data_IF_201958428648
#
_entry.id   IF_201958428648
#
_cell.length_a   1.000
_cell.length_b   1.000
_cell.length_c   1.000
_cell.angle_alpha   90.00
_cell.angle_beta   90.00
_cell.angle_gamma   90.00
#
_symmetry.space_group_name_H-M   'P 1'
#
loop_
_entity.id
_entity.type
_entity.pdbx_description
1 polymer ?
#
# COMPACT_ATOMS: atom_id res chain seq x y z
N UNK A 1 -6.16 34.65 -23.45
CA UNK A 1 -5.56 33.37 -21.97
C UNK A 1 -6.03 32.33 -21.88
N UNK A 2 -5.00 31.29 -21.97
CA UNK A 2 -6.13 29.90 -21.40
C UNK A 2 -5.84 29.77 -19.87
N UNK A 3 -7.18 29.65 -19.02
CA UNK A 3 -6.65 29.23 -17.57
C UNK A 3 -6.33 28.00 -17.24
N UNK A 4 -5.34 27.59 -17.56
CA UNK A 4 -4.91 25.72 -16.93
C UNK A 4 -5.34 25.84 -15.75
N UNK A 5 -6.42 25.30 -15.33
CA UNK A 5 -7.24 24.65 -13.91
C UNK A 5 -6.51 22.98 -13.92
N UNK A 6 -5.49 22.61 -13.17
CA UNK A 6 -5.00 21.48 -13.23
C UNK A 6 -6.68 20.65 -12.83
N UNK A 7 -6.53 19.37 -13.31
CA UNK A 7 -7.65 18.06 -13.87
C UNK A 7 -7.08 17.29 -13.01
N UNK A 8 -8.27 16.75 -11.92
CA UNK A 8 -7.71 15.78 -10.77
C UNK A 8 -8.49 14.68 -11.58
N UNK A 9 -7.82 13.73 -11.66
CA UNK A 9 -8.09 12.07 -12.40
C UNK A 9 -8.30 11.08 -11.48
N UNK A 10 -9.14 10.91 -10.83
CA UNK A 10 -9.23 9.82 -10.17
C UNK A 10 -9.44 8.01 -11.14
N UNK A 11 -8.66 7.42 -10.60
CA UNK A 11 -8.84 6.08 -10.57
C UNK A 11 -9.50 4.92 -9.95
N UNK A 12 -10.72 5.02 -9.64
CA UNK A 12 -10.96 4.08 -8.35
C UNK A 12 -11.15 2.36 -9.12
N UNK A 13 -11.08 1.53 -7.98
CA UNK A 13 -10.69 0.05 -7.89
C UNK A 13 -11.58 -0.66 -9.49
N UNK A 14 -13.35 0.51 -9.60
CA UNK A 14 -14.10 -0.09 -10.81
C UNK A 14 -13.48 0.04 -11.96
N UNK A 15 -12.94 1.83 -12.02
CA UNK A 15 -12.17 1.63 -13.66
C UNK A 15 -11.16 1.82 -13.54
N UNK A 16 -10.49 0.85 -12.70
CA UNK A 16 -8.98 0.29 -13.14
C UNK A 16 -9.55 -0.99 -13.64
N UNK A 17 -10.36 -2.09 -13.05
CA UNK A 17 -10.89 -3.14 -13.38
C UNK A 17 -11.37 -3.00 -15.00
N UNK A 18 -12.36 -2.07 -15.23
CA UNK A 18 -12.86 -1.72 -16.69
C UNK A 18 -11.43 -1.40 -17.57
N UNK A 19 -10.06 -1.06 -17.49
CA UNK A 19 -9.11 -1.08 -17.82
C UNK A 19 -8.47 -2.42 -17.94
N UNK A 20 -8.77 -2.67 -16.91
CA UNK A 20 -7.88 -4.31 -17.17
C UNK A 20 -8.74 -5.14 -18.12
N UNK A 21 -10.22 -4.94 -18.04
CA UNK A 21 -10.93 -5.91 -19.02
C UNK A 21 -10.08 -5.59 -20.58
N UNK A 22 -10.31 -4.71 -21.19
CA UNK A 22 -9.71 -3.80 -22.22
C UNK A 22 -8.21 -4.91 -22.59
N UNK A 23 -7.34 -4.45 -21.36
CA UNK A 23 -6.26 -4.94 -21.80
C UNK A 23 -6.33 -6.28 -21.95
N UNK A 24 -6.65 -6.96 -21.23
CA UNK A 24 -7.00 -8.67 -21.53
C UNK A 24 -8.02 -8.76 -23.03
N UNK A 25 -8.26 -8.24 -24.08
CA UNK A 25 -9.21 -7.76 -25.32
C UNK A 25 -10.49 -8.72 -24.54
N UNK A 26 -10.80 -8.47 -23.42
CA UNK A 26 -12.21 -9.35 -23.30
C UNK A 26 -12.20 -10.33 -22.94
N UNK A 27 -11.06 -11.34 -22.50
CA UNK A 27 -11.31 -12.44 -22.78
C UNK A 27 -11.89 -12.95 -21.10
N UNK A 28 -11.94 -11.42 -19.72
CA UNK A 28 -12.69 -12.32 -18.75
C UNK A 28 -13.50 -10.92 -18.53
N UNK A 29 -14.69 -10.99 -18.36
CA UNK A 29 -16.00 -9.95 -18.09
C UNK A 29 -15.48 -8.94 -16.29
N UNK A 30 -15.57 -8.27 -16.40
CA UNK A 30 -15.73 -7.36 -15.18
C UNK A 30 -15.94 -8.05 -13.78
N UNK A 31 -16.68 -8.86 -13.53
CA UNK A 31 -16.98 -9.46 -12.60
C UNK A 31 -15.68 -10.48 -12.00
N UNK A 32 -15.50 -11.03 -13.14
CA UNK A 32 -14.58 -12.14 -13.02
C UNK A 32 -13.11 -11.54 -12.76
N UNK A 33 -12.74 -10.37 -13.27
CA UNK A 33 -11.59 -9.39 -12.86
C UNK A 33 -11.94 -9.04 -11.64
N UNK A 34 -13.06 -8.38 -11.21
CA UNK A 34 -13.46 -7.89 -10.00
C UNK A 34 -13.20 -8.76 -8.95
N UNK A 35 -13.63 -9.93 -8.66
CA UNK A 35 -13.48 -11.37 -7.60
C UNK A 35 -12.36 -11.70 -7.54
N UNK A 36 -11.06 -11.67 -8.64
CA UNK A 36 -9.82 -12.07 -8.68
C UNK A 36 -9.31 -10.87 -7.74
N UNK A 37 -9.25 -9.31 -8.29
CA UNK A 37 -8.56 -8.54 -7.42
C UNK A 37 -8.89 -8.31 -5.84
N UNK A 38 -10.68 -8.50 -5.21
CA UNK A 38 -10.60 -8.41 -4.41
C UNK A 38 -10.55 -9.44 -3.12
N UNK A 39 -10.32 -10.82 -4.21
CA UNK A 39 -9.50 -12.03 -3.38
C UNK A 39 -7.79 -11.83 -3.19
N UNK A 40 -7.00 -11.39 -3.88
CA UNK A 40 -6.11 -11.15 -4.24
C UNK A 40 -5.74 -10.04 -2.71
N UNK A 41 -6.33 -8.90 -3.18
CA UNK A 41 -6.60 -7.98 -2.06
C UNK A 41 -6.91 -8.71 -0.77
N UNK A 42 -7.82 -9.05 -0.54
CA UNK A 42 -8.09 -10.31 0.60
C UNK A 42 -6.77 -10.81 1.27
N UNK A 43 -6.10 -11.36 0.58
CA UNK A 43 -4.97 -12.27 0.73
C UNK A 43 -3.70 -11.10 1.56
N UNK A 44 -3.90 -10.25 1.13
CA UNK A 44 -2.29 -9.28 1.44
C UNK A 44 -2.80 -8.70 3.01
N UNK A 45 -4.10 -8.56 2.62
CA UNK A 45 -4.94 -7.91 4.20
C UNK A 45 -4.77 -9.18 5.46
N UNK A 46 -4.86 -9.88 5.13
CA UNK A 46 -5.09 -10.99 5.65
C UNK A 46 -3.39 -11.73 6.02
N UNK A 47 -2.62 -11.95 4.89
CA UNK A 47 -1.19 -11.79 5.47
C UNK A 47 -0.56 -10.73 6.80
N UNK A 48 -1.34 -9.82 6.20
CA UNK A 48 -0.45 -8.43 7.26
C UNK A 48 -1.03 -8.66 8.77
N UNK A 49 -2.28 -9.14 8.80
CA UNK A 49 -3.30 -9.13 10.12
C UNK A 49 -2.81 -10.40 10.82
N UNK A 50 -2.83 -11.61 9.99
CA UNK A 50 -2.46 -12.80 10.99
C UNK A 50 -0.54 -12.73 11.20
N UNK A 51 0.09 -12.00 10.18
CA UNK A 51 1.56 -12.22 10.28
C UNK A 51 2.06 -12.12 12.06
N UNK A 52 2.67 -12.68 11.81
CA UNK A 52 3.52 -12.92 13.57
C UNK A 52 4.73 -12.12 13.61
N UNK A 53 4.61 -10.49 13.77
CA UNK A 53 5.38 -9.40 13.65
C UNK A 53 5.84 -9.42 14.66
N UNK A 54 7.02 -9.12 15.18
CA UNK A 54 7.48 -8.65 16.83
C UNK A 54 8.96 -7.96 16.07
N UNK A 55 9.05 -6.97 17.17
CA UNK A 55 10.34 -6.42 17.25
C UNK A 55 11.54 -6.18 16.29
N UNK A 56 12.13 -7.68 16.34
CA UNK A 56 12.48 -7.96 15.52
C UNK A 56 12.20 -8.59 13.84
N UNK A 57 11.31 -9.01 13.80
CA UNK A 57 10.92 -9.52 12.84
C UNK A 57 10.12 -9.11 12.16
N UNK A 58 10.11 -8.30 10.75
CA UNK A 58 9.06 -7.86 9.55
C UNK A 58 8.81 -8.46 8.80
N UNK A 59 7.42 -8.49 8.28
CA UNK A 59 7.11 -9.14 6.96
C UNK A 59 7.03 -8.26 5.65
N UNK A 60 7.49 -8.50 4.66
CA UNK A 60 7.52 -8.11 3.48
C UNK A 60 6.55 -8.75 2.25
N UNK A 61 5.90 -8.00 2.00
CA UNK A 61 4.84 -8.39 0.41
C UNK A 61 5.48 -7.38 -0.48
N UNK A 62 5.64 -8.03 -1.45
CA UNK A 62 6.02 -7.48 -2.74
C UNK A 62 4.31 -8.00 -3.76
N UNK A 63 3.46 -6.86 -3.59
CA UNK A 63 1.86 -7.38 -4.38
C UNK A 63 2.00 -6.87 -5.77
N UNK A 64 3.01 -6.10 -5.96
CA UNK A 64 3.38 -5.80 -7.55
C UNK A 64 5.11 -5.21 -7.82
N UNK A 65 5.21 -5.49 -8.82
CA UNK A 65 7.35 -5.37 -9.28
C UNK A 65 7.53 -3.69 -8.55
N UNK A 66 6.51 -3.01 -8.63
CA UNK A 66 6.97 -1.47 -8.04
C UNK A 66 6.28 -1.38 -6.86
N UNK A 67 5.95 -2.32 -6.18
CA UNK A 67 5.54 -2.05 -4.75
C UNK A 67 5.47 -2.48 -3.64
N UNK A 68 6.46 -2.18 -2.90
CA UNK A 68 6.72 -3.00 -1.46
C UNK A 68 5.89 -2.74 -0.37
N UNK A 69 5.11 -3.48 0.07
CA UNK A 69 4.54 -3.03 1.68
C UNK A 69 5.47 -4.01 2.36
N UNK A 70 5.55 -3.23 3.92
CA UNK A 70 6.19 -4.20 4.83
C UNK A 70 5.51 -3.67 6.41
N UNK A 71 5.69 -4.29 7.06
CA UNK A 71 4.88 -4.53 7.89
C UNK A 71 5.64 -4.57 9.26
N UNK A 72 5.09 -4.31 10.58
CA UNK A 72 6.22 -4.77 11.80
C UNK A 72 5.46 -4.04 12.96
N UNK A 73 6.46 -4.24 14.48
CA UNK A 73 5.68 -3.88 15.61
C UNK A 73 7.15 -2.63 15.63
N UNK A 74 6.24 -1.62 16.56
CA UNK A 74 7.34 -0.32 16.89
C UNK A 74 7.23 -0.76 18.51
N UNK A 75 8.58 -0.90 18.99
CA UNK A 75 8.58 -1.54 20.51
C UNK A 75 7.94 -0.37 21.31
N UNK A 76 7.50 -0.65 22.34
CA UNK A 76 7.20 0.49 23.55
C UNK A 76 8.10 1.50 23.87
N UNK A 77 7.58 2.41 23.57
CA UNK A 77 8.41 3.59 24.18
C UNK A 77 8.19 3.99 25.67
N UNK A 78 8.88 4.62 26.21
CA UNK A 78 8.98 5.55 27.39
C UNK A 78 9.00 6.81 26.85
N UNK A 79 8.31 7.41 27.45
CA UNK A 79 8.16 9.29 27.35
C UNK A 79 8.07 9.60 29.05
N UNK A 80 8.28 10.71 29.19
CA UNK A 80 8.29 11.57 30.04
C UNK A 80 7.44 12.74 30.03
N UNK A 81 6.15 12.55 31.49
CA UNK A 81 5.60 13.84 30.86
C UNK A 81 6.20 15.07 31.29
N UNK A 82 5.74 15.91 31.16
CA UNK A 82 6.52 17.77 31.21
C UNK A 82 6.69 18.24 32.61
N UNK A 83 4.96 18.09 32.68
CA UNK A 83 4.44 18.47 33.83
C UNK A 83 4.34 17.52 35.63
N UNK A 84 4.46 16.47 35.36
CA UNK A 84 4.24 15.78 36.11
C UNK A 84 5.54 14.79 36.48
N UNK A 85 6.41 14.81 35.57
CA UNK A 85 7.94 14.02 35.93
C UNK A 85 7.33 12.75 35.73
N UNK A 86 6.20 12.04 35.57
CA UNK A 86 6.16 10.52 35.20
C UNK A 86 6.25 9.92 33.83
N UNK A 87 6.80 8.83 34.50
CA UNK A 87 7.29 8.52 32.89
C UNK A 87 6.07 7.40 32.65
N UNK A 88 5.99 7.34 31.24
CA UNK A 88 4.79 6.88 30.15
C UNK A 88 4.93 6.02 29.18
N UNK A 89 4.44 4.73 29.45
CA UNK A 89 5.26 3.76 28.18
C UNK A 89 3.77 3.50 27.23
N UNK A 90 4.17 4.01 26.05
CA UNK A 90 3.28 3.33 24.72
C UNK A 90 3.22 2.03 25.02
N UNK A 91 1.82 1.56 24.15
CA UNK A 91 1.66 0.00 24.15
C UNK A 91 2.64 0.00 22.41
N UNK A 92 2.87 -1.46 22.34
CA UNK A 92 3.34 -2.03 21.45
C UNK A 92 2.25 -1.46 19.88
N UNK A 93 2.74 -1.37 19.06
CA UNK A 93 1.84 -0.89 17.54
C UNK A 93 2.73 -1.59 15.97
N UNK A 94 1.57 -2.23 15.73
CA UNK A 94 1.77 -2.44 14.40
C UNK A 94 1.98 -1.38 13.71
N UNK A 95 2.61 -1.64 12.75
CA UNK A 95 2.86 -0.26 11.61
C UNK A 95 2.93 -0.94 9.69
N UNK A 96 2.60 -0.57 9.02
CA UNK A 96 2.43 -1.19 7.47
C UNK A 96 3.23 0.13 6.87
N UNK A 97 3.79 0.09 6.00
CA UNK A 97 4.50 0.86 5.13
C UNK A 97 4.55 0.79 3.49
N UNK A 98 3.98 1.33 2.86
CA UNK A 98 4.29 1.20 1.66
C UNK A 98 5.06 2.28 0.86
N UNK A 99 6.42 1.60 -0.31
CA UNK A 99 7.69 2.11 -0.98
C UNK A 99 7.14 1.74 -2.39
N UNK A 100 7.15 2.18 -3.44
CA UNK A 100 7.28 2.33 -4.50
C UNK A 100 9.41 1.71 -4.73
N UNK A 101 9.42 0.74 -6.27
CA UNK A 101 10.44 0.07 -6.46
C UNK A 101 11.03 1.49 -6.90
N UNK A 102 12.45 1.18 -7.15
CA UNK A 102 13.28 1.53 -7.75
C UNK A 102 12.87 1.80 -9.56
N UNK A 103 13.11 0.33 -9.89
CA UNK A 103 12.63 -0.05 -11.14
C UNK A 103 11.49 0.94 -11.64
N UNK A 104 10.02 0.95 -10.94
CA UNK A 104 9.10 1.59 -11.39
C UNK A 104 9.51 3.47 -11.56
N UNK A 105 10.38 3.99 -10.30
CA UNK A 105 10.70 5.28 -10.47
C UNK A 105 11.85 5.20 -12.00
N UNK A 106 12.42 4.14 -12.09
CA UNK A 106 13.50 4.52 -13.24
C UNK A 106 12.81 5.00 -14.53
N UNK A 107 12.01 3.65 -14.68
CA UNK A 107 11.22 3.13 -16.22
C UNK A 107 10.02 4.30 -16.25
N UNK A 108 9.55 4.94 -15.20
CA UNK A 108 8.01 5.50 -15.60
C UNK A 108 8.69 7.09 -15.30
N UNK A 109 9.58 7.46 -14.24
CA UNK A 109 9.83 8.95 -14.16
C UNK A 109 11.05 9.54 -15.03
N UNK A 110 11.50 8.48 -15.28
CA UNK A 110 13.02 9.03 -15.88
C UNK A 110 12.59 9.18 -17.86
N UNK A 111 10.98 8.43 -17.85
CA UNK A 111 10.85 8.55 -19.14
C UNK A 111 9.85 9.64 -19.55
N UNK A 112 10.05 10.53 -18.66
CA UNK A 112 8.43 12.00 -18.89
C UNK A 112 9.49 12.87 -20.09
N UNK A 113 9.55 12.78 -21.17
CA UNK A 113 10.10 14.04 -22.05
C UNK A 113 8.87 14.04 -23.12
#
# INVERSE_FOLDING_TARGET
>A
MIDFKPLNTHYNRRKLVALTVKKLNHKYNRDQINEIVKAYAAVICDLVKESEVDELHTITLKPFNFLTLSAGIKPPRNYRYFDSGATMTNAPRKWVRANIGTYFNRRILNNLD
#
